data_IF_634476475914
#
_entry.id   IF_634476475914
#
_cell.length_a   1.000
_cell.length_b   1.000
_cell.length_c   1.000
_cell.angle_alpha   90.00
_cell.angle_beta   90.00
_cell.angle_gamma   90.00
#
_symmetry.space_group_name_H-M   'P 1'
#
loop_
_entity.id
_entity.type
_entity.pdbx_description
1 polymer ?
#
# COMPACT_ATOMS: atom_id res chain seq x y z
N UNK A 1 10.47 -5.37 -6.74
CA UNK A 1 9.29 -4.35 -7.52
C UNK A 1 10.25 -3.26 -7.95
N UNK A 2 11.10 -2.52 -7.18
CA UNK A 2 11.40 -1.07 -7.56
C UNK A 2 12.17 -1.25 -8.92
N UNK A 3 13.53 -1.87 -9.01
CA UNK A 3 13.43 -2.15 -10.67
C UNK A 3 12.93 -2.45 -12.02
N UNK A 4 12.00 -3.42 -11.56
CA UNK A 4 11.06 -3.59 -12.77
C UNK A 4 9.93 -2.30 -12.93
N UNK A 5 9.56 -1.60 -11.72
CA UNK A 5 8.83 0.14 -12.23
C UNK A 5 9.62 0.31 -12.96
N UNK A 6 10.57 0.99 -12.00
CA UNK A 6 11.30 1.69 -12.82
C UNK A 6 12.03 1.60 -14.49
N UNK A 7 12.11 0.25 -14.58
CA UNK A 7 11.88 -0.13 -16.24
C UNK A 7 10.97 0.03 -16.79
N UNK A 8 9.67 0.16 -16.19
CA UNK A 8 8.45 0.24 -17.35
C UNK A 8 8.15 -1.00 -17.53
N UNK A 9 8.66 -2.29 -16.71
CA UNK A 9 8.17 -3.80 -16.82
C UNK A 9 7.13 -4.20 -15.65
N UNK A 10 6.77 -2.85 -15.11
CA UNK A 10 5.75 -3.70 -13.71
C UNK A 10 5.34 -2.37 -13.91
N UNK A 11 3.81 -2.82 -13.14
CA UNK A 11 3.06 -1.46 -12.32
C UNK A 11 2.99 -2.40 -11.04
N UNK A 12 2.88 -1.61 -9.55
CA UNK A 12 3.12 -1.42 -8.46
C UNK A 12 1.63 -0.83 -7.53
N UNK A 13 0.94 -0.97 -6.73
CA UNK A 13 -0.10 -0.29 -6.24
C UNK A 13 0.37 -0.52 -4.81
N UNK A 14 -0.24 0.81 -4.24
CA UNK A 14 0.22 0.48 -2.60
C UNK A 14 -1.04 -0.09 -1.79
N UNK A 15 -0.57 -1.09 -1.05
CA UNK A 15 -0.72 -1.97 -0.24
C UNK A 15 -1.22 -1.07 1.49
N UNK A 16 -1.66 -1.81 2.22
CA UNK A 16 -1.84 -1.15 3.32
C UNK A 16 -0.59 -1.24 4.47
N UNK A 17 0.25 -2.72 4.13
CA UNK A 17 1.44 -2.57 4.71
C UNK A 17 2.56 -1.77 3.93
N UNK A 18 3.11 -1.89 2.92
CA UNK A 18 3.07 -0.18 2.13
C UNK A 18 2.99 0.93 2.91
N UNK A 19 2.19 1.37 3.09
CA UNK A 19 1.49 2.18 3.97
C UNK A 19 1.72 2.52 5.20
N UNK A 20 1.99 1.42 5.71
CA UNK A 20 1.92 1.24 7.40
C UNK A 20 4.12 1.17 7.54
N UNK A 21 4.58 0.63 6.54
CA UNK A 21 5.65 0.74 6.52
C UNK A 21 6.36 2.51 6.17
N UNK A 22 5.59 3.25 4.81
CA UNK A 22 5.95 4.27 5.18
C UNK A 22 6.04 5.35 6.29
N UNK A 23 4.98 4.95 6.58
CA UNK A 23 4.63 5.83 7.65
C UNK A 23 5.66 5.02 9.00
N UNK A 24 5.88 4.17 9.25
CA UNK A 24 7.28 3.81 10.08
C UNK A 24 8.73 4.50 9.78
N UNK A 25 9.34 4.28 8.06
CA UNK A 25 9.98 5.31 7.75
C UNK A 25 9.97 6.66 8.01
N UNK A 26 9.10 7.63 8.11
CA UNK A 26 8.65 8.98 7.62
C UNK A 26 8.72 9.20 9.68
N UNK A 27 9.34 8.00 10.54
CA UNK A 27 9.49 8.78 12.04
C UNK A 27 7.53 8.53 12.70
N UNK A 28 6.26 8.32 11.94
CA UNK A 28 5.21 8.21 12.67
C UNK A 28 4.99 6.55 13.77
N UNK A 29 4.87 7.00 14.71
CA UNK A 29 4.47 5.78 15.53
C UNK A 29 3.42 5.42 15.45
N UNK A 30 3.68 3.97 14.56
CA UNK A 30 3.24 2.35 14.18
C UNK A 30 3.11 1.63 15.47
N UNK A 31 2.37 0.95 15.51
CA UNK A 31 2.03 0.10 15.81
C UNK A 31 2.78 -1.31 15.36
N UNK A 32 4.19 -1.58 15.75
CA UNK A 32 4.78 -2.77 15.21
C UNK A 32 4.25 -4.70 15.15
N UNK A 33 3.30 -4.78 14.06
CA UNK A 33 2.69 -5.73 14.11
C UNK A 33 2.41 -6.50 12.81
N UNK A 34 2.21 -7.75 12.58
CA UNK A 34 1.23 -8.29 11.57
C UNK A 34 2.84 -8.19 10.34
N UNK A 35 4.34 -8.86 10.91
CA UNK A 35 5.12 -9.18 10.22
C UNK A 35 6.03 -7.95 9.95
N UNK A 36 5.65 -6.90 10.05
CA UNK A 36 6.36 -5.67 10.24
C UNK A 36 7.85 -5.37 10.86
N UNK A 37 7.71 -6.17 12.20
CA UNK A 37 9.05 -6.32 13.04
C UNK A 37 10.05 -7.20 12.08
N UNK A 38 9.54 -8.16 11.16
CA UNK A 38 10.41 -8.65 10.27
C UNK A 38 11.17 -8.12 8.89
N UNK A 39 10.44 -7.41 8.87
CA UNK A 39 10.45 -6.09 7.79
C UNK A 39 11.57 -5.42 8.10
N UNK A 40 11.60 -4.84 9.04
CA UNK A 40 12.54 -3.84 9.70
C UNK A 40 13.64 -4.74 10.39
N UNK A 41 14.02 -5.54 10.58
CA UNK A 41 14.71 -6.34 10.89
C UNK A 41 15.46 -6.74 9.63
N UNK A 42 15.10 -7.12 8.42
CA UNK A 42 15.83 -7.50 6.49
C UNK A 42 15.55 -6.02 6.60
N UNK A 43 15.40 -4.80 6.76
CA UNK A 43 15.80 -3.59 6.36
C UNK A 43 16.83 -3.30 6.66
N UNK A 44 17.10 -3.65 8.24
CA UNK A 44 18.45 -2.73 9.21
C UNK A 44 19.57 -4.14 8.92
N UNK A 45 19.60 -5.31 7.92
CA UNK A 45 20.36 -5.70 7.47
C UNK A 45 20.83 -5.65 5.98
N UNK A 46 20.01 -4.71 5.51
CA UNK A 46 20.18 -4.21 4.04
C UNK A 46 21.32 -3.23 3.98
N UNK A 47 21.81 -2.54 2.58
CA UNK A 47 22.50 -1.97 2.33
C UNK A 47 22.18 -0.64 2.44
N UNK A 48 22.48 0.61 2.59
CA UNK A 48 22.12 1.55 3.43
C UNK A 48 21.41 2.26 1.78
N UNK A 49 21.59 2.33 1.00
CA UNK A 49 21.08 2.34 -0.55
C UNK A 49 19.57 2.05 -0.53
N UNK A 50 19.30 1.23 -0.31
CA UNK A 50 17.64 0.33 -0.32
C UNK A 50 17.17 1.38 0.49
N UNK A 51 17.71 0.99 1.91
CA UNK A 51 16.95 1.69 3.02
C UNK A 51 16.22 3.38 2.39
N UNK A 52 17.69 4.09 1.96
CA UNK A 52 17.70 5.48 1.63
C UNK A 52 16.46 5.30 0.14
N UNK A 53 16.33 5.15 -0.71
CA UNK A 53 15.53 4.69 -1.44
C UNK A 53 14.14 4.68 -1.69
N UNK A 54 13.96 3.72 -0.63
CA UNK A 54 12.48 3.02 -0.78
C UNK A 54 11.62 4.20 -0.03
N UNK A 55 11.73 5.46 0.94
CA UNK A 55 10.60 6.09 0.85
C UNK A 55 10.11 7.04 0.03
N UNK A 56 11.29 7.40 -1.28
CA UNK A 56 10.59 8.08 -2.77
C UNK A 56 9.54 6.95 -3.56
N UNK A 57 9.68 5.62 -3.12
CA UNK A 57 9.63 4.93 -4.06
C UNK A 57 7.98 4.04 -3.56
N UNK A 58 8.13 4.13 -2.35
CA UNK A 58 6.67 4.00 -1.47
C UNK A 58 5.59 5.46 -1.43
N UNK A 59 6.23 6.24 -1.65
CA UNK A 59 5.65 7.84 -1.93
C UNK A 59 4.76 7.96 -3.30
N UNK A 60 5.50 7.24 -3.93
CA UNK A 60 5.67 7.54 -5.74
C UNK A 60 4.47 6.66 -6.25
N UNK A 61 3.89 5.16 -5.34
CA UNK A 61 3.10 4.13 -5.46
C UNK A 61 1.83 4.59 -5.15
N UNK A 62 0.81 4.40 -6.28
CA UNK A 62 -0.28 5.09 -6.89
C UNK A 62 -1.52 3.75 -5.65
N UNK A 63 -2.43 4.16 -5.21
CA UNK A 63 -3.47 3.30 -4.69
C UNK A 63 -4.24 2.36 -5.91
N UNK A 64 -3.94 2.41 -7.06
CA UNK A 64 -5.21 1.89 -8.10
C UNK A 64 -4.51 2.24 -9.68
N UNK A 65 -4.67 1.16 -10.43
CA UNK A 65 -4.20 1.54 -11.83
C UNK A 65 -5.37 1.16 -12.92
N UNK A 66 -5.51 2.19 -13.57
CA UNK A 66 -6.79 1.60 -14.60
C UNK A 66 -5.74 1.43 -16.39
N UNK A 67 -6.11 0.25 -16.63
CA UNK A 67 -5.25 -0.65 -17.56
C UNK A 67 -6.45 -1.14 -18.84
N UNK A 68 -5.33 -1.51 -19.83
CA UNK A 68 -6.49 -2.16 -20.92
C UNK A 68 -7.22 -0.91 -21.35
N UNK A 69 -6.75 -0.52 -21.76
CA UNK A 69 -7.93 0.80 -22.08
C UNK A 69 -9.55 0.85 -21.31
N UNK A 70 -9.16 0.58 -19.94
CA UNK A 70 -10.11 0.76 -18.96
C UNK A 70 -11.03 -0.11 -18.57
N UNK A 71 -10.54 -1.23 -19.51
CA UNK A 71 -10.92 -2.64 -18.84
C UNK A 71 -10.72 -4.09 -17.73
N UNK A 72 -9.14 -3.08 -17.26
CA UNK A 72 -8.55 -3.46 -16.41
C UNK A 72 -8.49 -2.77 -14.94
N UNK A 73 -9.16 -2.82 -13.68
CA UNK A 73 -8.73 -2.43 -12.40
C UNK A 73 -7.76 -2.68 -11.52
N UNK A 74 -7.06 -2.72 -11.09
CA UNK A 74 -6.10 -3.15 -10.07
C UNK A 74 -5.87 -2.45 -8.67
N UNK A 75 -6.48 -2.75 -7.77
CA UNK A 75 -6.34 -2.01 -6.30
C UNK A 75 -5.84 -3.42 -5.41
N UNK A 76 -5.23 -2.66 -4.03
CA UNK A 76 -4.66 -4.14 -3.34
C UNK A 76 -6.07 -4.57 -2.45
N UNK A 77 -6.81 -3.59 -2.15
CA UNK A 77 -8.39 -4.33 -1.46
C UNK A 77 -9.87 -4.31 -2.53
N UNK A 78 -9.24 -4.22 -3.84
CA UNK A 78 -10.26 -3.82 -5.07
C UNK A 78 -10.78 -2.59 -4.60
N UNK A 79 -12.00 -2.33 -5.55
CA UNK A 79 -12.53 -0.92 -5.99
C UNK A 79 -14.03 -1.21 -6.10
N UNK A 80 -15.23 -0.49 -5.79
CA UNK A 80 -16.35 -0.31 -6.41
C UNK A 80 -16.34 0.70 -7.53
N UNK A 81 -17.49 -0.17 -8.63
CA UNK A 81 -17.48 0.55 -9.77
C UNK A 81 -17.03 2.48 -9.71
N UNK A 82 -18.57 2.85 -8.74
CA UNK A 82 -18.60 4.04 -8.81
C UNK A 82 -17.14 4.81 -8.32
N UNK A 83 -15.92 4.23 -8.24
CA UNK A 83 -14.43 4.30 -7.35
C UNK A 83 -13.83 4.72 -8.49
N UNK A 84 -13.76 3.90 -10.17
CA UNK A 84 -12.58 3.56 -10.67
C UNK A 84 -13.04 4.60 -11.24
N UNK A 85 -11.14 5.25 -11.46
CA UNK A 85 -11.17 6.27 -12.24
C UNK A 85 -10.79 7.44 -11.64
N UNK A 86 -10.67 7.41 -10.10
CA UNK A 86 -11.20 8.75 -9.27
C UNK A 86 -10.02 8.63 -8.35
N UNK A 87 -9.26 9.89 -8.25
CA UNK A 87 -8.14 10.40 -7.53
C UNK A 87 -8.43 10.96 -5.81
N UNK A 88 -9.65 10.42 -5.20
CA UNK A 88 -9.87 11.12 -3.99
C UNK A 88 -9.04 10.29 -2.67
N UNK A 89 -9.09 11.04 -1.52
CA UNK A 89 -8.68 10.37 -0.22
C UNK A 89 -9.52 8.97 0.06
N UNK A 90 -10.87 9.21 0.12
CA UNK A 90 -11.67 8.18 0.56
C UNK A 90 -11.37 7.00 -0.55
N UNK A 91 -11.12 7.37 -2.01
CA UNK A 91 -10.79 6.20 -2.58
C UNK A 91 -9.54 5.32 -2.57
N UNK A 92 -8.18 6.21 -2.23
CA UNK A 92 -6.73 5.38 -1.71
C UNK A 92 -7.49 4.87 -0.34
N UNK A 93 -8.22 5.12 0.07
CA UNK A 93 -8.25 4.39 1.91
C UNK A 93 -9.09 3.48 1.30
N UNK A 94 -10.16 3.19 0.38
CA UNK A 94 -10.70 1.58 0.26
C UNK A 94 -9.83 1.09 -0.57
N UNK A 95 -9.41 1.36 -1.48
CA UNK A 95 -7.98 0.40 -2.06
C UNK A 95 -7.16 0.50 -1.16
N UNK A 96 -6.73 0.62 -0.37
CA UNK A 96 -5.71 -0.24 0.83
C UNK A 96 -6.76 -0.84 1.26
N UNK A 97 -7.76 -0.67 2.46
CA UNK A 97 -8.61 -1.16 3.12
C UNK A 97 -10.04 -2.08 2.76
N UNK A 98 -10.25 -1.54 1.87
CA UNK A 98 -11.95 -2.35 1.22
C UNK A 98 -12.78 -1.52 2.05
N UNK A 99 -13.81 -2.19 1.78
CA UNK A 99 -14.98 -1.95 2.44
C UNK A 99 -14.83 -2.27 4.45
N UNK A 100 -15.09 -1.20 4.67
CA UNK A 100 -15.55 -1.16 6.41
C UNK A 100 -16.89 -0.88 6.63
N UNK A 101 -17.47 -1.84 7.36
CA UNK A 101 -18.75 -1.81 8.11
C UNK A 101 -18.94 -0.89 9.50
N UNK A 102 -17.85 -0.99 9.71
CA UNK A 102 -17.22 0.05 11.45
C UNK A 102 -17.66 -0.61 12.76
N UNK A 103 -17.92 -2.01 12.32
CA UNK A 103 -18.04 -2.85 12.76
C UNK A 103 -16.62 -3.22 13.34
N UNK A 104 -16.95 -4.18 14.52
CA UNK A 104 -15.38 -4.85 15.41
C UNK A 104 -15.67 -5.91 15.58
N UNK A 105 -14.81 -7.08 15.24
CA UNK A 105 -15.49 -8.58 15.71
C UNK A 105 -15.30 -8.66 16.74
N UNK A 106 -15.70 -9.55 17.70
CA UNK A 106 -15.34 -11.05 18.63
C UNK A 106 -13.72 -10.78 18.86
N UNK A 107 -12.84 -10.92 18.07
CA UNK A 107 -11.63 -10.87 17.98
C UNK A 107 -10.81 -9.18 18.41
N UNK A 108 -11.42 -8.23 17.85
CA UNK A 108 -11.09 -7.06 17.98
C UNK A 108 -10.31 -6.71 16.07
N UNK A 109 -11.00 -7.53 15.57
CA UNK A 109 -10.80 -6.73 13.80
C UNK A 109 -11.61 -6.30 13.11
N UNK A 110 -11.42 -5.28 12.36
CA UNK A 110 -12.28 -4.78 11.74
C UNK A 110 -13.17 -5.57 10.80
N UNK A 111 -14.49 -5.64 10.80
CA UNK A 111 -15.72 -6.23 9.66
C UNK A 111 -15.42 -5.77 8.48
N UNK A 112 -15.28 -6.29 7.94
CA UNK A 112 -15.13 -6.10 6.49
C UNK A 112 -15.75 -6.89 5.37
#
# INVERSE_FOLDING_TARGET
AMSMVAAGTAYCVQGNHERKLSRWLEGRKVTVAHGLQQTIDQLDAQDRGLREALPAFLDGLRSHVWLDGGRLAVAHAGLREEMIGRGSGAVREFALYGETTGEIDEFGLPVR
#
